data_IF_364710739341
#
_entry.id   IF_364710739341
#
_cell.length_a   1.000
_cell.length_b   1.000
_cell.length_c   1.000
_cell.angle_alpha   90.00
_cell.angle_beta   90.00
_cell.angle_gamma   90.00
#
_symmetry.space_group_name_H-M   'P 1'
#
loop_
_entity.id
_entity.type
_entity.pdbx_description
1 polymer ?
#
# COMPACT_ATOMS: atom_id res chain seq x y z
N UNK A 1 -19.44 -6.87 6.06
CA UNK A 1 -19.81 -5.93 6.89
C UNK A 1 -18.95 -5.37 7.61
N UNK A 2 -17.87 -4.73 6.57
CA UNK A 2 -16.99 -4.07 7.13
C UNK A 2 -16.41 -2.99 6.09
N UNK A 3 -16.88 -1.69 5.95
CA UNK A 3 -15.90 -0.39 5.23
C UNK A 3 -15.87 0.26 6.07
N UNK A 4 -14.10 -0.06 6.14
CA UNK A 4 -13.11 0.72 6.67
C UNK A 4 -12.49 1.57 6.15
N UNK A 5 -12.80 2.74 5.80
CA UNK A 5 -11.87 3.92 5.43
C UNK A 5 -11.00 4.21 6.01
N UNK A 6 -9.78 3.48 6.14
CA UNK A 6 -8.75 3.27 6.62
C UNK A 6 -7.92 4.73 6.18
N UNK A 7 -8.37 6.18 6.33
CA UNK A 7 -7.48 7.38 6.61
C UNK A 7 -6.33 7.18 7.27
N UNK A 8 -5.31 6.49 7.13
CA UNK A 8 -4.27 6.49 8.35
C UNK A 8 -3.50 7.70 7.64
N UNK A 9 -3.14 8.76 8.60
CA UNK A 9 -2.22 9.77 8.09
C UNK A 9 -1.42 10.12 8.95
N UNK A 10 0.19 9.49 8.49
CA UNK A 10 1.67 9.35 9.04
C UNK A 10 1.85 10.81 8.60
N UNK A 11 1.76 11.83 9.66
CA UNK A 11 2.34 13.17 9.74
C UNK A 11 3.84 12.64 10.02
N UNK A 12 4.26 12.93 8.95
CA UNK A 12 5.91 13.21 8.39
C UNK A 12 5.89 14.59 8.74
N UNK A 13 6.91 15.84 9.18
CA UNK A 13 7.17 17.23 8.88
C UNK A 13 6.51 17.59 8.05
N UNK A 14 5.38 18.43 8.07
CA UNK A 14 4.65 19.18 7.05
C UNK A 14 4.03 17.85 6.09
N UNK A 15 3.85 17.01 6.03
CA UNK A 15 3.59 15.98 5.10
C UNK A 15 2.11 14.89 5.52
N UNK A 16 1.08 14.81 4.93
CA UNK A 16 0.03 14.16 5.20
C UNK A 16 0.03 12.81 4.12
N UNK A 17 -0.19 11.87 4.74
CA UNK A 17 -0.25 10.63 3.74
C UNK A 17 -2.05 10.20 3.99
N UNK A 18 -2.45 10.19 2.64
CA UNK A 18 -4.01 9.54 3.21
C UNK A 18 -3.54 7.94 2.14
N UNK A 19 -4.39 7.50 2.80
CA UNK A 19 -4.78 6.01 2.12
C UNK A 19 -6.38 5.78 1.76
N UNK A 20 -6.46 5.71 0.26
CA UNK A 20 -8.07 5.85 0.00
C UNK A 20 -7.94 4.23 -0.15
N UNK A 21 -9.09 3.11 0.36
CA UNK A 21 -9.64 1.85 -0.18
C UNK A 21 -11.12 2.07 -0.59
N UNK A 22 -11.76 1.52 -1.67
CA UNK A 22 -12.88 1.40 -1.99
C UNK A 22 -13.07 0.24 -2.91
N UNK A 23 -13.95 -0.28 -1.84
CA UNK A 23 -14.38 -1.71 -2.23
C UNK A 23 -15.21 -1.59 -3.96
N UNK A 24 -14.72 -2.34 -4.75
CA UNK A 24 -15.32 -3.02 -6.08
C UNK A 24 -16.83 -3.45 -6.15
N UNK A 25 -17.28 -3.68 -4.55
CA UNK A 25 -18.58 -4.23 -4.68
C UNK A 25 -19.72 -3.19 -3.84
N UNK A 26 -18.95 -2.00 -3.45
CA UNK A 26 -20.02 -1.26 -2.48
C UNK A 26 -19.28 0.17 -3.12
N UNK A 27 -18.83 0.23 -4.48
CA UNK A 27 -19.01 1.55 -5.26
C UNK A 27 -20.54 2.35 -5.36
N UNK A 28 -20.97 2.88 -4.20
CA UNK A 28 -22.37 4.28 -4.68
C UNK A 28 -21.50 5.44 -4.69
N UNK A 29 -21.67 6.34 -5.90
CA UNK A 29 -21.51 7.62 -6.09
C UNK A 29 -21.41 8.61 -4.89
N UNK A 30 -22.59 8.25 -3.90
CA UNK A 30 -22.22 8.84 -2.28
C UNK A 30 -20.90 8.50 -1.77
N UNK A 31 -20.64 7.48 -2.05
CA UNK A 31 -19.60 7.21 -1.02
C UNK A 31 -18.61 7.81 -1.34
N UNK A 32 -17.89 7.83 -2.50
CA UNK A 32 -16.64 8.57 -3.39
C UNK A 32 -17.04 10.46 -2.84
N UNK A 33 -18.47 11.03 -2.89
CA UNK A 33 -18.48 12.42 -2.69
C UNK A 33 -18.67 12.61 -1.68
N UNK A 34 -18.67 12.25 -0.45
CA UNK A 34 -18.16 11.62 1.18
C UNK A 34 -16.70 11.93 1.40
N UNK A 35 -16.00 11.28 0.62
CA UNK A 35 -14.99 10.66 0.81
C UNK A 35 -13.91 12.23 0.17
N UNK A 36 -14.46 12.64 -0.90
CA UNK A 36 -14.07 13.85 -1.82
C UNK A 36 -14.43 15.37 -0.56
N UNK A 37 -15.44 15.13 0.22
CA UNK A 37 -15.46 15.97 0.89
C UNK A 37 -14.81 16.05 2.46
N UNK A 38 -14.40 15.38 2.52
CA UNK A 38 -13.19 15.04 3.89
C UNK A 38 -11.99 14.82 3.46
N UNK A 39 -11.58 14.88 2.51
CA UNK A 39 -10.34 15.18 2.14
C UNK A 39 -10.83 16.50 2.00
N UNK A 40 -11.49 17.26 1.12
CA UNK A 40 -11.50 18.67 1.14
C UNK A 40 -11.46 19.43 2.10
N UNK A 41 -11.96 18.78 3.15
CA UNK A 41 -11.64 19.62 4.81
C UNK A 41 -10.75 19.47 5.03
N UNK A 42 -9.69 18.16 5.35
CA UNK A 42 -7.95 18.20 5.52
C UNK A 42 -7.43 19.23 5.12
N UNK A 43 -7.67 19.38 3.78
CA UNK A 43 -7.10 20.27 2.31
C UNK A 43 -6.78 21.42 3.01
N UNK A 44 -8.22 21.90 3.33
CA UNK A 44 -8.72 23.58 4.14
C UNK A 44 -8.12 24.03 5.25
N UNK A 45 -7.71 22.69 6.03
CA UNK A 45 -7.42 22.82 7.45
C UNK A 45 -6.06 22.59 7.43
N UNK A 46 -5.10 22.68 6.32
CA UNK A 46 -3.52 21.99 6.12
C UNK A 46 -3.23 23.21 4.99
N UNK A 47 -3.45 23.99 4.89
CA UNK A 47 -3.05 24.85 3.33
C UNK A 47 -1.68 24.10 3.27
N UNK A 48 -0.63 24.53 4.35
CA UNK A 48 0.64 24.28 4.25
C UNK A 48 1.69 23.01 4.14
N UNK A 49 0.50 21.76 4.38
CA UNK A 49 0.81 20.66 3.96
C UNK A 49 1.17 20.13 2.51
N UNK A 50 1.64 19.14 2.33
CA UNK A 50 2.28 18.13 1.05
C UNK A 50 1.11 16.99 1.35
N UNK A 51 0.30 16.78 0.43
CA UNK A 51 -0.73 16.15 0.44
C UNK A 51 -0.07 14.78 -0.55
N UNK A 52 0.28 13.26 0.10
CA UNK A 52 0.28 12.05 -0.81
C UNK A 52 -1.12 11.02 -0.71
N UNK A 53 -1.79 11.33 -1.67
CA UNK A 53 -2.80 10.43 -1.69
C UNK A 53 -2.58 9.24 -2.28
N UNK A 54 -2.76 8.11 -1.71
CA UNK A 54 -2.61 6.66 -2.52
C UNK A 54 -3.68 5.35 -2.56
N UNK A 55 -4.00 4.86 -2.81
CA UNK A 55 -4.75 3.41 -2.71
C UNK A 55 -5.51 2.90 -3.76
N UNK A 56 -6.66 2.37 -3.73
CA UNK A 56 -7.65 1.34 -4.38
C UNK A 56 -8.83 2.41 -4.70
N UNK A 57 -8.52 3.13 -5.88
CA UNK A 57 -9.74 3.84 -6.15
C UNK A 57 -10.89 3.18 -6.68
N UNK A 58 -10.63 1.83 -7.88
CA UNK A 58 -11.25 0.78 -8.30
C UNK A 58 -12.26 1.75 -9.64
N UNK A 59 -11.48 3.00 -10.01
CA UNK A 59 -12.08 3.98 -11.18
C UNK A 59 -11.66 3.25 -12.55
N UNK A 60 -12.35 1.92 -12.91
CA UNK A 60 -12.17 1.71 -14.42
C UNK A 60 -12.30 3.14 -15.55
N UNK A 61 -11.98 2.89 -16.86
CA UNK A 61 -11.82 3.63 -18.09
C UNK A 61 -11.88 4.90 -17.88
N UNK A 62 -11.17 5.23 -16.64
CA UNK A 62 -10.45 7.00 -16.75
C UNK A 62 -9.14 6.53 -16.76
N UNK A 63 -8.42 7.34 -17.85
CA UNK A 63 -7.58 8.01 -18.45
C UNK A 63 -6.80 8.93 -18.14
N UNK A 64 -5.58 8.94 -16.71
CA UNK A 64 -5.06 9.66 -16.52
C UNK A 64 -4.00 10.34 -16.75
N UNK A 65 -3.62 11.75 -16.48
CA UNK A 65 -2.42 12.49 -17.00
C UNK A 65 -2.06 13.77 -16.31
N UNK A 66 -1.09 13.87 -16.55
CA UNK A 66 -0.54 15.78 -15.94
C UNK A 66 -0.03 16.27 -16.81
N UNK A 67 -1.15 18.07 -17.51
CA UNK A 67 -0.52 19.04 -17.60
C UNK A 67 0.54 19.70 -16.71
N UNK A 68 0.91 21.01 -16.95
CA UNK A 68 1.65 21.70 -16.62
C UNK A 68 0.74 22.61 -14.95
N UNK A 69 -0.28 22.61 -15.08
CA UNK A 69 -1.09 22.91 -13.86
C UNK A 69 -2.01 21.70 -12.39
N UNK A 70 -1.48 20.64 -13.33
CA UNK A 70 -1.94 19.57 -12.28
C UNK A 70 -2.38 18.10 -12.81
N UNK A 71 -3.21 17.63 -12.50
CA UNK A 71 -3.88 15.77 -13.02
C UNK A 71 -4.76 16.45 -13.85
N UNK A 72 -4.69 16.23 -14.97
CA UNK A 72 -5.76 15.67 -16.17
C UNK A 72 -6.48 14.63 -16.47
N UNK A 73 -7.95 14.17 -16.88
CA UNK A 73 -8.62 13.23 -16.82
C UNK A 73 -9.47 12.99 -18.29
N UNK A 74 -9.33 12.03 -18.80
CA UNK A 74 -10.28 11.48 -20.20
C UNK A 74 -10.97 10.60 -19.64
N UNK A 75 -11.97 10.09 -20.58
CA UNK A 75 -12.76 9.14 -20.74
C UNK A 75 -13.33 8.54 -21.94
N UNK A 76 -13.39 7.51 -22.46
CA UNK A 76 -13.92 7.22 -23.96
C UNK A 76 -15.37 7.02 -23.52
N UNK A 77 -16.01 6.61 -21.93
CA UNK A 77 -17.33 6.68 -22.11
C UNK A 77 -17.61 7.34 -20.75
N UNK A 78 -18.92 7.52 -20.62
CA UNK A 78 -19.58 8.58 -19.61
C UNK A 78 -18.95 7.91 -17.64
N UNK A 79 -18.10 8.86 -17.54
CA UNK A 79 -17.28 8.40 -15.95
C UNK A 79 -18.65 8.58 -14.95
N UNK A 80 -18.87 7.59 -14.36
CA UNK A 80 -19.41 7.16 -12.98
C UNK A 80 -19.38 7.85 -11.95
N UNK A 81 -18.63 8.42 -11.93
CA UNK A 81 -18.19 9.00 -10.21
C UNK A 81 -17.48 10.29 -10.69
N UNK A 82 -17.70 11.04 -11.26
CA UNK A 82 -16.88 12.54 -11.70
C UNK A 82 -16.34 13.63 -10.59
N UNK A 83 -16.68 12.66 -9.55
CA UNK A 83 -15.86 13.98 -8.16
C UNK A 83 -14.91 13.06 -8.05
N UNK A 84 -14.69 12.65 -7.83
CA UNK A 84 -12.83 12.13 -7.29
C UNK A 84 -12.13 13.03 -8.47
N UNK A 85 -11.89 12.36 -10.00
CA UNK A 85 -10.79 13.12 -10.68
C UNK A 85 -11.45 15.17 -10.50
N UNK A 86 -12.47 15.59 -10.88
CA UNK A 86 -13.35 16.91 -10.88
C UNK A 86 -11.69 17.60 -9.34
N UNK A 87 -12.43 16.77 -8.29
CA UNK A 87 -11.43 17.63 -7.03
C UNK A 87 -9.95 17.57 -6.91
N UNK A 88 -9.77 16.23 -7.54
CA UNK A 88 -7.77 15.97 -7.74
C UNK A 88 -7.33 16.97 -8.64
N UNK A 89 -8.31 17.41 -9.58
CA UNK A 89 -7.74 18.40 -11.02
C UNK A 89 -8.05 19.50 -10.01
N UNK A 90 -8.66 20.11 -9.46
CA UNK A 90 -9.28 21.33 -9.24
C UNK A 90 -8.20 21.73 -7.85
N UNK A 91 -7.85 20.70 -7.02
CA UNK A 91 -6.90 21.05 -5.77
C UNK A 91 -5.26 21.12 -5.83
N UNK A 92 -4.96 21.03 -7.30
CA UNK A 92 -3.93 20.94 -8.54
C UNK A 92 -2.76 19.63 -7.70
N UNK A 93 -3.88 18.48 -7.29
CA UNK A 93 -2.99 17.66 -7.36
C UNK A 93 -2.12 17.00 -8.95
N UNK A 94 -1.00 15.71 -9.38
CA UNK A 94 -0.56 15.47 -9.66
C UNK A 94 -0.57 13.80 -9.74
N UNK A 95 -0.83 12.96 -11.10
CA UNK A 95 -0.57 11.84 -10.85
C UNK A 95 0.81 10.99 -10.86
N UNK A 96 1.23 10.42 -9.62
CA UNK A 96 2.64 9.95 -9.37
C UNK A 96 2.87 8.49 -10.41
N UNK A 97 2.04 7.73 -9.95
CA UNK A 97 2.05 6.25 -10.94
C UNK A 97 1.51 6.23 -12.12
N UNK A 98 1.94 5.32 -12.73
CA UNK A 98 1.63 4.91 -14.22
C UNK A 98 1.56 3.14 -14.68
N UNK A 99 1.39 2.49 -13.42
CA UNK A 99 0.84 0.90 -12.95
C UNK A 99 -0.49 1.03 -13.71
N UNK A 100 -0.20 0.24 -15.07
CA UNK A 100 -1.62 -0.36 -15.57
C UNK A 100 -2.31 -1.82 -15.32
N UNK A 101 -3.46 -1.73 -15.33
CA UNK A 101 -4.16 -3.48 -15.35
C UNK A 101 -3.55 -3.97 -16.92
N UNK A 102 -4.39 -5.25 -16.62
CA UNK A 102 -4.41 -6.04 -18.09
C UNK A 102 -5.61 -5.16 -19.01
N UNK A 103 -6.57 -4.28 -18.52
CA UNK A 103 -7.50 -3.60 -19.36
C UNK A 103 -6.72 -2.31 -20.03
N UNK A 104 -5.76 -1.73 -19.30
CA UNK A 104 -5.21 -0.35 -19.24
C UNK A 104 -5.51 0.45 -18.75
N UNK A 105 -6.23 0.14 -17.23
CA UNK A 105 -6.48 1.13 -16.87
C UNK A 105 -5.33 1.33 -15.70
N UNK A 106 -5.48 2.60 -14.49
CA UNK A 106 -5.22 2.85 -13.31
C UNK A 106 -6.23 2.40 -12.20
N UNK A 107 -6.38 1.80 -11.36
CA UNK A 107 -7.03 1.12 -10.51
C UNK A 107 -6.47 1.69 -9.18
N UNK A 108 -5.13 1.56 -8.41
CA UNK A 108 -4.31 2.17 -7.84
C UNK A 108 -3.44 3.39 -8.31
N UNK A 109 -4.26 4.62 -7.58
CA UNK A 109 -3.82 5.98 -8.03
C UNK A 109 -3.18 6.12 -6.63
N UNK A 110 -2.13 7.03 -7.13
CA UNK A 110 -0.69 7.72 -6.35
C UNK A 110 -1.03 9.57 -6.57
N UNK A 111 -1.39 10.00 -5.81
CA UNK A 111 -1.47 11.38 -6.11
C UNK A 111 -0.86 12.48 -5.24
N UNK A 112 -0.22 13.32 -5.65
CA UNK A 112 0.61 14.58 -4.62
C UNK A 112 0.11 15.56 -5.09
N UNK A 113 0.47 16.61 -4.55
CA UNK A 113 0.05 18.11 -4.62
C UNK A 113 0.82 19.02 -4.93
N UNK A 114 2.29 18.35 -4.67
CA UNK A 114 3.56 18.88 -4.86
C UNK A 114 4.93 18.01 -6.11
N UNK A 115 4.22 19.06 -7.06
CA UNK A 115 4.97 18.22 -8.46
C UNK A 115 6.59 17.78 -8.27
N UNK A 116 6.97 18.29 -7.73
CA UNK A 116 8.30 18.24 -7.26
C UNK A 116 9.04 16.57 -6.63
N UNK A 117 7.71 15.84 -6.33
CA UNK A 117 7.45 14.07 -5.30
C UNK A 117 7.54 13.05 -6.87
N UNK A 118 8.63 12.39 -6.43
CA UNK A 118 8.86 11.36 -7.70
C UNK A 118 8.53 10.10 -7.05
N UNK A 119 7.57 8.99 -7.13
CA UNK A 119 7.60 7.99 -7.16
C UNK A 119 7.64 6.79 -7.85
N UNK A 120 8.53 5.62 -6.86
CA UNK A 120 9.43 4.93 -7.54
C UNK A 120 8.70 3.34 -7.26
N UNK A 121 8.78 2.50 -8.22
CA UNK A 121 8.33 1.15 -8.08
C UNK A 121 9.71 0.44 -6.95
N UNK A 122 8.99 0.08 -5.82
CA UNK A 122 9.57 -0.43 -4.59
C UNK A 122 9.93 -2.08 -5.24
N UNK A 123 11.75 -2.40 -5.10
CA UNK A 123 12.42 -3.41 -5.63
C UNK A 123 12.14 -4.44 -4.30
N UNK A 124 11.21 -3.89 -3.85
CA UNK A 124 11.52 -5.08 -2.16
C UNK A 124 9.45 -4.96 -2.01
N UNK A 125 8.57 -5.79 -1.99
CA UNK A 125 7.33 -6.12 -1.92
C UNK A 125 7.26 -5.51 -0.60
N UNK A 126 6.44 -4.43 -0.64
CA UNK A 126 6.24 -3.99 0.95
C UNK A 126 5.30 -5.18 1.96
N UNK A 127 4.58 -5.99 1.27
CA UNK A 127 3.83 -7.32 1.65
C UNK A 127 4.97 -8.27 0.92
N UNK A 128 5.46 -9.15 2.60
CA UNK A 128 6.39 -10.32 1.99
C UNK A 128 5.62 -11.39 1.60
N UNK A 129 5.91 -12.15 0.75
CA UNK A 129 4.94 -12.87 -0.23
C UNK A 129 4.01 -13.50 0.62
N UNK A 130 4.10 -14.05 1.73
CA UNK A 130 3.57 -14.71 2.60
C UNK A 130 2.55 -14.14 3.23
N UNK A 131 1.99 -12.42 3.27
CA UNK A 131 0.93 -11.78 4.10
C UNK A 131 0.13 -11.81 3.26
N UNK A 132 -0.22 -12.48 1.99
CA UNK A 132 -1.66 -13.18 1.09
C UNK A 132 -1.89 -14.51 1.46
N UNK A 133 -0.69 -15.31 1.45
CA UNK A 133 -0.92 -16.42 2.34
C UNK A 133 -1.45 -16.42 3.61
N UNK A 134 -0.96 -15.64 4.37
CA UNK A 134 -0.97 -15.35 5.82
C UNK A 134 -2.67 -14.88 5.91
N UNK A 135 -3.27 -14.04 5.11
CA UNK A 135 -5.05 -13.44 5.25
C UNK A 135 -5.51 -15.03 4.67
N UNK A 136 -5.07 -15.31 4.13
CA UNK A 136 -5.44 -16.64 2.87
C UNK A 136 -6.10 -17.67 4.00
N UNK A 137 -4.81 -17.83 4.88
CA UNK A 137 -5.12 -19.10 6.17
C UNK A 137 -5.80 -18.52 7.33
N UNK A 138 -6.09 -17.02 7.70
CA UNK A 138 -6.88 -16.65 8.71
C UNK A 138 -8.09 -16.93 8.20
N UNK A 139 -8.47 -16.47 7.04
CA UNK A 139 -9.73 -16.70 6.15
C UNK A 139 -10.33 -17.85 6.39
N UNK A 140 -9.62 -19.08 6.05
CA UNK A 140 -9.69 -20.31 5.83
C UNK A 140 -9.84 -20.68 7.67
N UNK A 141 -9.41 -20.04 8.62
CA UNK A 141 -9.38 -20.70 10.04
C UNK A 141 -10.95 -20.09 10.22
N UNK A 142 -11.49 -18.82 9.99
CA UNK A 142 -12.19 -18.48 10.69
C UNK A 142 -13.75 -18.98 10.07
N UNK A 143 -13.15 -19.51 8.29
CA UNK A 143 -13.96 -20.31 7.80
C UNK A 143 -14.89 -21.99 8.42
N UNK A 144 -13.68 -22.11 8.72
CA UNK A 144 -13.61 -23.59 9.34
C UNK A 144 -14.80 -24.00 11.04
N UNK A 145 -15.13 -22.62 11.56
CA UNK A 145 -16.09 -22.84 12.07
C UNK A 145 -17.37 -22.93 11.58
N UNK A 146 -18.60 -23.60 12.27
CA UNK A 146 -20.09 -23.44 12.17
C UNK A 146 -20.62 -22.24 12.93
N UNK A 147 -20.43 -20.88 12.47
CA UNK A 147 -20.48 -19.89 13.12
C UNK A 147 -22.24 -19.54 13.15
N UNK A 148 -23.57 -20.65 12.71
CA UNK A 148 -25.14 -20.29 12.76
C UNK A 148 -24.97 -21.30 14.50
N UNK A 149 -23.93 -22.26 14.40
CA UNK A 149 -24.54 -23.09 15.99
C UNK A 149 -23.80 -22.69 16.85
N UNK A 150 -22.68 -21.76 16.34
CA UNK A 150 -21.80 -21.14 17.41
C UNK A 150 -22.33 -20.10 18.25
N UNK A 151 -22.99 -18.93 17.35
CA UNK A 151 -23.55 -18.33 17.63
C UNK A 151 -25.13 -18.11 17.97
N UNK A 152 -25.94 -19.52 18.23
CA UNK A 152 -27.35 -19.71 17.88
C UNK A 152 -27.91 -19.34 19.37
N UNK A 153 -27.02 -19.65 20.33
CA UNK A 153 -27.39 -19.87 21.95
C UNK A 153 -26.41 -18.80 22.81
N UNK A 154 -25.75 -18.00 22.38
CA UNK A 154 -25.01 -16.60 22.60
C UNK A 154 -26.17 -15.15 22.57
N UNK A 155 -25.97 -14.34 23.71
CA UNK A 155 -26.31 -13.00 23.66
C UNK A 155 -25.06 -12.34 23.27
N UNK A 156 -25.72 -11.25 22.46
CA UNK A 156 -25.52 -10.17 21.57
C UNK A 156 -23.92 -9.99 21.75
N UNK A 157 -23.40 -9.50 23.15
CA UNK A 157 -22.05 -9.37 23.50
C UNK A 157 -21.35 -10.56 23.75
N UNK A 158 -21.62 -11.64 24.34
CA UNK A 158 -21.00 -12.70 24.28
C UNK A 158 -20.08 -13.73 22.89
N UNK A 159 -21.49 -13.00 21.90
CA UNK A 159 -21.17 -13.56 20.62
C UNK A 159 -20.29 -12.17 19.89
N UNK A 160 -20.41 -11.38 20.28
CA UNK A 160 -18.78 -10.21 20.20
C UNK A 160 -18.05 -10.99 20.14
N UNK A 161 -17.96 -10.67 21.58
CA UNK A 161 -16.91 -11.55 22.20
C UNK A 161 -16.15 -12.63 21.64
N UNK A 162 -17.09 -13.81 21.41
CA UNK A 162 -16.92 -15.02 20.75
C UNK A 162 -16.35 -14.86 19.37
N UNK A 163 -16.52 -14.04 18.57
CA UNK A 163 -15.99 -14.15 17.40
C UNK A 163 -14.35 -12.86 17.26
N UNK A 164 -14.78 -12.02 18.38
CA UNK A 164 -13.20 -11.66 18.42
C UNK A 164 -12.06 -12.16 18.69
N UNK A 165 -12.28 -13.41 20.15
CA UNK A 165 -11.59 -14.16 20.15
C UNK A 165 -11.31 -15.14 19.66
N UNK A 166 -11.83 -15.41 18.67
CA UNK A 166 -11.26 -16.20 17.64
C UNK A 166 -10.49 -15.61 16.19
N UNK A 167 -11.27 -14.48 16.37
CA UNK A 167 -9.99 -13.70 15.46
C UNK A 167 -8.68 -13.36 16.21
N UNK A 168 -8.45 -12.65 16.84
CA UNK A 168 -7.65 -12.82 17.70
C UNK A 168 -6.80 -13.97 18.16
N UNK A 169 -7.02 -15.08 18.05
CA UNK A 169 -6.23 -16.56 18.18
C UNK A 169 -6.10 -16.72 16.93
N UNK A 170 -6.80 -16.29 15.86
CA UNK A 170 -6.08 -16.50 14.01
C UNK A 170 -5.11 -15.43 13.88
N UNK A 171 -4.59 -14.20 14.66
CA UNK A 171 -4.20 -13.17 14.37
C UNK A 171 -2.62 -13.80 15.35
N UNK A 172 -2.92 -13.99 16.38
CA UNK A 172 -1.87 -14.56 17.21
C UNK A 172 -1.05 -16.22 16.61
N UNK A 173 -1.96 -16.62 16.16
CA UNK A 173 -1.66 -17.88 15.53
C UNK A 173 -0.70 -18.13 13.97
N UNK A 174 -1.01 -17.02 13.14
CA UNK A 174 -0.97 -16.97 11.80
C UNK A 174 0.18 -15.80 11.44
N UNK A 175 0.20 -14.67 12.13
CA UNK A 175 0.72 -13.77 11.77
C UNK A 175 2.19 -13.44 12.64
N UNK A 176 3.10 -13.99 12.17
CA UNK A 176 4.70 -14.08 12.97
C UNK A 176 5.02 -12.81 13.44
N UNK A 177 4.96 -12.95 14.87
CA UNK A 177 5.72 -11.50 15.44
C UNK A 177 6.98 -11.18 14.58
N UNK A 178 7.25 -9.81 14.29
CA UNK A 178 8.63 -9.64 13.52
C UNK A 178 9.27 -8.98 14.57
N UNK A 179 10.28 -9.96 15.12
CA UNK A 179 11.19 -9.44 15.93
C UNK A 179 12.04 -8.04 16.08
N UNK A 180 12.02 -6.82 16.19
CA UNK A 180 12.60 -6.07 15.78
C UNK A 180 14.52 -6.12 16.60
N UNK A 181 14.83 -6.00 14.97
CA UNK A 181 15.89 -6.16 15.19
C UNK A 181 16.66 -5.01 15.62
N UNK A 182 17.65 -4.80 16.23
CA UNK A 182 18.24 -3.14 16.48
C UNK A 182 19.41 -3.83 15.12
N UNK A 183 19.58 -2.46 14.46
CA UNK A 183 20.39 -2.45 13.10
C UNK A 183 21.86 -3.14 13.58
N UNK A 184 23.09 -4.13 13.16
CA UNK A 184 23.90 -4.01 13.27
C UNK A 184 24.88 -3.29 12.51
N UNK A 185 24.27 -2.27 11.94
CA UNK A 185 25.08 -1.59 11.80
C UNK A 185 25.58 -0.72 12.79
N UNK A 186 26.44 0.82 12.77
CA UNK A 186 26.79 1.63 13.72
C UNK A 186 25.65 2.65 12.75
N UNK A 187 25.30 4.00 13.92
CA UNK A 187 24.16 4.69 13.32
C UNK A 187 24.33 5.52 12.44
N UNK A 188 25.80 6.04 12.00
CA UNK A 188 26.25 6.95 11.06
C UNK A 188 26.46 6.28 9.84
N UNK A 189 26.23 4.47 9.21
CA UNK A 189 26.10 4.09 8.59
C UNK A 189 24.66 4.74 7.53
N UNK A 190 24.54 5.23 6.07
CA UNK A 190 23.62 5.62 5.39
C UNK A 190 22.80 4.48 4.92
N UNK A 191 21.85 4.38 4.72
CA UNK A 191 20.65 3.18 4.36
C UNK A 191 21.30 2.78 3.11
N UNK A 192 21.64 3.74 2.16
CA UNK A 192 22.48 3.57 1.15
C UNK A 192 23.60 2.44 0.93
N UNK A 193 24.41 2.86 1.56
CA UNK A 193 25.83 2.13 2.16
C UNK A 193 25.22 0.55 2.82
N UNK A 194 24.36 0.99 3.50
CA UNK A 194 23.68 -0.53 4.12
C UNK A 194 23.37 -1.60 3.34
N UNK A 195 22.61 -1.00 2.07
CA UNK A 195 21.95 -1.66 0.89
C UNK A 195 22.86 -2.18 0.04
N UNK A 196 23.78 -1.46 0.12
CA UNK A 196 25.51 -1.30 -1.32
C UNK A 196 26.30 -2.67 -0.42
N UNK A 197 26.30 -2.99 1.05
CA UNK A 197 26.87 -3.89 1.49
C UNK A 197 25.98 -5.09 1.39
N UNK A 198 24.71 -4.96 1.18
CA UNK A 198 23.55 -6.48 1.49
C UNK A 198 23.59 -6.88 -0.11
N UNK A 199 23.54 -5.98 -0.93
CA UNK A 199 23.65 -6.69 -2.56
C UNK A 199 25.20 -7.27 -2.44
N UNK A 200 26.42 -6.58 -2.20
CA UNK A 200 27.68 -7.25 -2.27
C UNK A 200 27.40 -8.71 -1.46
N UNK A 201 27.34 -8.97 -0.27
CA UNK A 201 27.31 -9.77 0.29
C UNK A 201 26.10 -11.21 -0.31
N UNK A 202 25.19 -11.06 -0.71
CA UNK A 202 24.05 -11.28 -1.52
C UNK A 202 24.32 -11.99 -2.46
N UNK A 203 25.42 -11.11 -3.29
CA UNK A 203 25.58 -11.66 -4.49
C UNK A 203 27.28 -12.89 -4.50
N UNK A 204 27.64 -12.46 -2.96
CA UNK A 204 29.00 -12.90 -2.86
C UNK A 204 28.67 -14.75 -2.37
N UNK A 205 27.28 -14.80 -1.64
CA UNK A 205 26.67 -16.08 -1.04
C UNK A 205 26.43 -16.78 -2.51
N UNK A 206 25.20 -16.04 -3.38
CA UNK A 206 24.84 -16.63 -4.63
C UNK A 206 26.13 -17.19 -5.32
N UNK A 207 27.64 -16.64 -5.18
CA UNK A 207 28.45 -17.32 -6.07
C UNK A 207 29.24 -18.23 -5.39
N UNK A 208 29.25 -18.32 -4.07
CA UNK A 208 29.69 -19.35 -3.11
C UNK A 208 29.06 -20.73 -3.00
N UNK A 209 27.63 -20.31 -3.21
CA UNK A 209 26.62 -21.69 -3.42
C UNK A 209 26.91 -22.27 -5.00
N UNK A 210 27.48 -21.75 -5.92
CA UNK A 210 27.30 -22.03 -6.71
C UNK A 210 29.24 -22.59 -7.71
N UNK A 211 29.26 -23.89 -7.93
CA UNK A 211 30.54 -24.51 -7.99
C UNK A 211 31.03 -23.96 -9.51
N UNK A 212 30.91 -22.77 -9.88
CA UNK A 212 31.76 -22.43 -10.91
C UNK A 212 33.02 -21.51 -11.50
N UNK A 213 33.98 -22.34 -11.60
CA UNK A 213 35.31 -21.52 -11.26
C UNK A 213 35.86 -20.44 -12.74
N UNK A 214 34.47 -20.17 -13.48
CA UNK A 214 34.84 -18.64 -14.34
C UNK A 214 33.82 -17.44 -13.89
N UNK A 215 33.74 -17.63 -12.93
CA UNK A 215 32.97 -16.53 -12.59
C UNK A 215 33.32 -15.40 -11.40
N UNK A 216 34.64 -15.99 -10.93
CA UNK A 216 35.77 -15.16 -10.14
C UNK A 216 36.33 -13.94 -11.30
N UNK A 217 36.58 -14.03 -12.27
CA UNK A 217 36.79 -13.41 -13.65
C UNK A 217 36.47 -12.28 -13.90
N UNK A 218 35.22 -12.03 -13.35
CA UNK A 218 34.02 -10.95 -13.59
C UNK A 218 34.23 -9.91 -12.65
N UNK A 219 34.75 -9.59 -11.60
CA UNK A 219 34.78 -9.08 -10.38
C UNK A 219 36.37 -8.49 -10.18
N UNK A 220 36.63 -7.21 -10.60
CA UNK A 220 38.26 -6.95 -11.07
C UNK A 220 38.85 -6.35 -9.33
N UNK A 221 37.89 -6.89 -8.15
CA UNK A 221 38.35 -6.25 -7.07
C UNK A 221 37.94 -7.03 -5.59
N UNK A 222 39.04 -8.49 -6.12
CA UNK A 222 39.56 -9.60 -5.43
C UNK A 222 40.76 -8.66 -4.82
N UNK A 223 41.30 -8.23 -3.57
CA UNK A 223 42.11 -7.53 -2.92
C UNK A 223 43.29 -8.81 -2.79
N UNK A 224 44.07 -8.79 -3.38
CA UNK A 224 45.23 -9.61 -2.97
C UNK A 224 46.11 -9.43 -1.75
N UNK A 225 45.48 -10.62 -0.84
CA UNK A 225 46.68 -10.50 -0.08
C UNK A 225 48.00 -11.59 0.47
#
# INVERSE_FOLDING_TARGET
VYTEICCECINLIRTTVIEIYIDRYQCSPLLYENCMSILENVYQHHPDHTFLLCGDYNLPNISWSNDSHGLTYTSSSPILVPCVPKSLALYGFFQKNSILNSEGSILDLICCNNDSVVVYESLEPFVLPDAYQLIIIIVLYLSSFDWVTTLSDLDLNTSSNTFTDALHNSILRFVPLSPFYKSNFPAWVSKELEALVYHKNNAHAKIKSTPDPVIYKVFPYSVQN
#
